data_IF_424892828466
#
_entry.id   IF_424892828466
#
_cell.length_a   1.000
_cell.length_b   1.000
_cell.length_c   1.000
_cell.angle_alpha   90.00
_cell.angle_beta   90.00
_cell.angle_gamma   90.00
#
_symmetry.space_group_name_H-M   'P 1'
#
loop_
_entity.id
_entity.type
_entity.pdbx_description
1 polymer ?
#
# COMPACT_ATOMS: atom_id res chain seq x y z
N UNK A 1 18.77 8.39 -17.89
CA UNK A 1 17.46 7.91 -16.80
C UNK A 1 16.49 8.44 -18.06
N UNK A 2 15.52 7.65 -17.99
CA UNK A 2 14.14 7.35 -19.21
C UNK A 2 12.98 8.58 -17.93
N UNK A 3 12.23 9.11 -18.61
CA UNK A 3 11.23 10.31 -18.38
C UNK A 3 10.19 9.55 -17.32
N UNK A 4 9.97 8.49 -17.56
CA UNK A 4 8.95 7.34 -17.05
C UNK A 4 9.81 7.05 -15.87
N UNK A 5 10.64 6.60 -15.85
CA UNK A 5 11.87 5.93 -14.03
C UNK A 5 11.35 6.94 -13.09
N UNK A 6 11.84 8.66 -13.73
CA UNK A 6 11.84 9.78 -12.96
C UNK A 6 10.03 9.84 -12.49
N UNK A 7 9.33 9.77 -13.08
CA UNK A 7 7.62 9.91 -12.66
C UNK A 7 7.54 8.43 -11.55
N UNK A 8 7.78 7.74 -11.88
CA UNK A 8 7.32 6.50 -10.88
C UNK A 8 8.23 6.54 -9.82
N UNK A 9 9.71 7.06 -9.98
CA UNK A 9 10.04 7.41 -8.52
C UNK A 9 9.44 8.96 -7.39
N UNK A 10 9.15 9.66 -8.48
CA UNK A 10 8.45 10.97 -7.99
C UNK A 10 6.93 10.20 -7.26
N UNK A 11 6.09 9.39 -7.62
CA UNK A 11 5.03 8.85 -7.29
C UNK A 11 4.98 7.94 -5.82
N UNK A 12 6.33 6.96 -5.98
CA UNK A 12 6.99 6.52 -5.18
C UNK A 12 6.92 7.38 -3.27
N UNK A 13 7.97 8.13 -4.06
CA UNK A 13 8.15 9.22 -2.78
C UNK A 13 7.02 9.99 -2.15
N UNK A 14 6.10 10.61 -3.24
CA UNK A 14 5.17 10.97 -2.72
C UNK A 14 4.34 10.30 -1.92
N UNK A 15 4.03 8.79 -2.05
CA UNK A 15 2.88 7.83 -1.34
C UNK A 15 3.54 7.37 -0.07
N UNK A 16 4.85 7.38 0.09
CA UNK A 16 5.93 7.46 1.01
C UNK A 16 5.35 8.51 1.94
N UNK A 17 5.81 9.81 1.55
CA UNK A 17 5.79 10.75 2.35
C UNK A 17 4.19 10.81 3.05
N UNK A 18 3.11 10.67 2.02
CA UNK A 18 2.00 10.75 2.37
C UNK A 18 1.73 9.74 3.67
N UNK A 19 2.15 8.48 3.52
CA UNK A 19 1.86 7.08 4.89
C UNK A 19 2.56 8.06 5.97
N UNK A 20 3.44 8.84 6.54
CA UNK A 20 4.12 9.36 7.62
C UNK A 20 3.28 10.36 8.26
N UNK A 21 2.07 10.98 7.91
CA UNK A 21 0.80 11.56 7.93
C UNK A 21 0.23 10.78 8.81
N UNK A 22 -0.58 11.33 9.89
CA UNK A 22 -1.54 10.66 10.54
C UNK A 22 -2.70 10.70 9.67
N UNK A 23 -3.17 9.31 9.75
CA UNK A 23 -4.41 9.48 9.36
C UNK A 23 -5.65 8.55 9.97
N UNK A 24 -6.27 8.82 9.78
CA UNK A 24 -8.10 8.89 10.85
C UNK A 24 -8.38 7.67 10.38
N UNK A 25 -8.36 6.97 9.18
CA UNK A 25 -8.69 5.72 8.43
C UNK A 25 -7.41 4.97 8.01
N UNK A 26 -7.54 3.25 8.95
CA UNK A 26 -6.69 2.65 8.21
C UNK A 26 -6.35 2.20 6.95
N UNK A 27 -8.09 2.27 5.98
CA UNK A 27 -8.35 1.75 4.80
C UNK A 27 -7.08 2.90 4.02
N UNK A 28 -7.12 4.15 4.24
CA UNK A 28 -6.74 5.41 3.66
C UNK A 28 -4.84 4.66 3.52
N UNK A 29 -4.90 4.48 4.73
CA UNK A 29 -3.27 4.02 5.17
C UNK A 29 -2.70 2.59 3.74
N UNK A 30 -3.91 1.52 4.07
CA UNK A 30 -3.59 0.92 3.35
C UNK A 30 -3.54 1.10 1.92
N UNK A 31 -4.28 1.85 0.96
CA UNK A 31 -4.56 2.61 -0.35
C UNK A 31 -3.23 3.13 -0.28
N UNK A 32 -2.43 3.95 -0.09
CA UNK A 32 -1.31 4.30 0.20
C UNK A 32 0.28 3.34 -0.07
N UNK A 33 -0.35 2.41 0.66
CA UNK A 33 0.98 1.04 0.76
C UNK A 33 0.63 0.38 -0.58
N UNK A 34 -0.52 0.38 -0.96
CA UNK A 34 -0.72 -0.12 -2.48
C UNK A 34 -0.24 1.06 -3.83
N UNK A 35 -0.31 1.78 -3.73
CA UNK A 35 -0.22 2.49 -4.25
C UNK A 35 1.56 2.51 -4.96
N UNK A 36 2.43 2.69 -3.29
CA UNK A 36 3.57 2.24 -3.61
C UNK A 36 4.24 1.03 -3.83
N UNK A 37 2.99 0.20 -3.75
CA UNK A 37 3.76 -1.34 -4.19
C UNK A 37 3.47 -1.23 -5.89
N UNK A 38 1.88 -0.19 -6.42
CA UNK A 38 2.25 -0.29 -7.61
C UNK A 38 3.44 0.24 -8.63
N UNK A 39 3.31 1.39 -7.94
CA UNK A 39 4.75 2.39 -8.22
C UNK A 39 6.02 1.18 -8.44
N UNK A 40 6.35 0.81 -7.17
CA UNK A 40 7.93 -0.15 -7.33
C UNK A 40 7.46 -1.44 -8.60
N UNK A 41 6.21 -2.26 -8.94
CA UNK A 41 5.98 -2.72 -9.59
C UNK A 41 6.20 -2.06 -11.01
N UNK A 42 5.74 -0.69 -11.55
CA UNK A 42 5.51 -0.71 -12.68
C UNK A 42 7.34 -0.17 -12.68
N UNK A 43 8.46 0.11 -11.79
CA UNK A 43 9.57 0.34 -11.74
C UNK A 43 10.53 -1.08 -12.18
N UNK A 44 9.64 -2.27 -11.84
CA UNK A 44 10.59 -3.70 -12.00
C UNK A 44 10.41 -3.95 -13.03
N UNK A 45 8.64 -3.00 -13.65
CA UNK A 45 8.80 -3.84 -15.40
C UNK A 45 9.12 -2.73 -16.21
N UNK A 46 9.49 -1.47 -15.81
CA UNK A 46 10.70 -0.94 -17.19
C UNK A 46 12.24 -1.46 -16.83
N UNK A 47 12.32 -2.12 -15.50
CA UNK A 47 13.76 -2.47 -15.35
C UNK A 47 14.06 -4.48 -15.73
N UNK A 48 13.00 -4.61 -16.92
CA UNK A 48 12.86 -5.98 -17.08
C UNK A 48 14.14 -6.34 -17.71
N UNK A 49 15.75 -6.08 -18.03
CA UNK A 49 16.00 -6.65 -18.10
C UNK A 49 16.84 -7.07 -16.81
N UNK A 50 16.80 -6.97 -15.63
CA UNK A 50 17.10 -7.34 -14.33
C UNK A 50 16.47 -8.33 -13.51
N UNK A 51 15.01 -7.96 -13.37
CA UNK A 51 14.00 -8.83 -13.15
C UNK A 51 13.29 -9.46 -13.63
N UNK A 52 13.64 -10.88 -13.65
CA UNK A 52 12.57 -12.00 -14.81
C UNK A 52 11.14 -11.88 -14.54
N UNK A 53 10.45 -12.32 -15.04
CA UNK A 53 9.02 -12.37 -15.13
C UNK A 53 8.74 -13.24 -13.44
N UNK A 54 9.16 -14.10 -13.64
CA UNK A 54 8.53 -14.98 -12.39
C UNK A 54 8.61 -13.91 -10.90
N UNK A 55 9.98 -13.13 -11.05
CA UNK A 55 9.85 -12.23 -10.22
C UNK A 55 9.02 -10.90 -9.86
N UNK A 56 8.73 -10.78 -11.11
CA UNK A 56 7.37 -9.39 -10.95
C UNK A 56 6.26 -10.37 -10.55
N UNK A 57 5.71 -11.42 -10.94
CA UNK A 57 4.69 -12.58 -10.32
C UNK A 57 4.87 -12.71 -8.86
N UNK A 58 5.98 -13.36 -8.54
CA UNK A 58 6.24 -13.27 -6.63
C UNK A 58 5.61 -11.97 -6.11
N UNK A 59 6.75 -10.72 -6.55
CA UNK A 59 6.20 -9.66 -6.14
C UNK A 59 4.59 -9.30 -6.08
N UNK A 60 3.67 -9.70 -7.13
CA UNK A 60 2.48 -9.00 -6.59
C UNK A 60 1.87 -10.03 -5.77
N UNK A 61 2.46 -11.32 -5.97
CA UNK A 61 1.98 -12.19 -4.84
C UNK A 61 2.26 -12.21 -3.25
N UNK A 62 3.23 -11.57 -2.76
CA UNK A 62 3.31 -11.18 -1.71
C UNK A 62 2.61 -10.02 -1.55
N UNK A 63 2.75 -8.82 -2.64
CA UNK A 63 1.79 -7.34 -2.06
C UNK A 63 -0.02 -8.10 -1.92
N UNK A 64 -0.10 -8.67 -2.75
CA UNK A 64 -1.78 -9.56 -2.70
C UNK A 64 -1.87 -9.80 -1.19
N UNK A 65 -0.83 -11.21 -0.55
CA UNK A 65 -0.81 -11.61 0.95
C UNK A 65 -0.88 -10.51 1.63
N UNK A 66 0.27 -9.35 1.91
CA UNK A 66 0.40 -8.49 2.71
C UNK A 66 -1.42 -7.72 2.88
N UNK A 67 -1.65 -7.24 1.80
CA UNK A 67 -3.44 -6.76 1.49
C UNK A 67 -4.07 -7.71 2.33
N UNK A 68 -4.36 -8.59 2.20
CA UNK A 68 -5.46 -9.73 2.64
C UNK A 68 -5.34 -9.60 4.31
N UNK A 69 -3.74 -9.83 4.69
CA UNK A 69 -3.63 -10.17 6.47
C UNK A 69 -3.57 -8.00 6.69
N UNK A 70 -3.01 -7.15 6.13
CA UNK A 70 -3.82 -6.47 6.39
C UNK A 70 -5.43 -5.92 6.67
N UNK A 71 -6.38 -6.17 5.81
CA UNK A 71 -7.67 -5.98 5.94
C UNK A 71 -8.24 -7.33 6.90
N UNK A 72 -7.32 -8.40 7.00
CA UNK A 72 -7.86 -9.27 8.26
C UNK A 72 -7.72 -8.37 9.44
N UNK A 73 -6.66 -8.01 9.52
CA UNK A 73 -6.26 -6.85 11.00
C UNK A 73 -7.25 -6.12 10.70
N UNK A 74 -7.90 -5.36 10.17
CA UNK A 74 -8.68 -4.02 10.15
C UNK A 74 -9.69 -4.47 10.64
N UNK A 75 -10.51 -5.60 10.17
CA UNK A 75 -11.57 -5.96 10.46
C UNK A 75 -11.79 -7.06 12.13
N UNK A 76 -10.46 -7.66 12.47
CA UNK A 76 -10.13 -7.82 13.87
C UNK A 76 -10.08 -6.63 14.65
N UNK A 77 -9.89 -5.18 14.01
CA UNK A 77 -9.52 -4.14 14.99
C UNK A 77 -10.82 -3.80 14.97
N UNK A 78 -12.02 -3.04 14.12
CA UNK A 78 -13.11 -3.25 14.00
C UNK A 78 -14.32 -3.36 14.26
N UNK A 79 -14.01 -5.03 14.79
CA UNK A 79 -14.71 -5.52 15.90
C UNK A 79 -14.49 -5.82 16.75
N UNK A 80 -13.32 -5.16 17.45
CA UNK A 80 -12.84 -5.19 18.86
C UNK A 80 -12.78 -3.35 19.48
N UNK A 81 -14.77 -3.63 20.16
CA UNK A 81 -15.09 -1.72 20.34
C UNK A 81 -13.48 -1.49 21.92
N UNK A 82 -12.84 -2.31 22.02
CA UNK A 82 -12.06 -1.67 23.42
C UNK A 82 -10.85 -0.75 22.48
N UNK A 83 -10.73 -1.22 21.18
CA UNK A 83 -9.47 -0.91 20.77
C UNK A 83 -9.15 0.46 20.31
N UNK A 84 -10.14 1.52 20.53
CA UNK A 84 -9.65 3.04 20.62
C UNK A 84 -9.06 3.45 19.73
N UNK A 85 -9.27 2.52 18.15
CA UNK A 85 -8.80 3.04 16.75
C UNK A 85 -9.75 2.53 16.05
N UNK A 86 -10.99 3.90 15.51
CA UNK A 86 -11.27 3.48 14.65
C UNK A 86 -12.56 3.02 14.39
N UNK A 87 -13.80 3.47 14.91
CA UNK A 87 -14.88 2.85 14.67
C UNK A 87 -15.33 3.18 13.27
N UNK A 88 -15.72 2.45 12.16
CA UNK A 88 -16.21 3.82 11.06
C UNK A 88 -17.85 3.72 11.56
N UNK A 89 -18.20 3.78 12.81
CA UNK A 89 -18.99 4.20 13.28
C UNK A 89 -18.56 5.06 14.04
N UNK A 90 -17.94 6.60 13.62
CA UNK A 90 -18.29 7.47 14.34
C UNK A 90 -19.25 7.68 14.99
N UNK A 91 -19.16 7.79 16.63
CA UNK A 91 -20.72 7.95 17.22
C UNK A 91 -21.15 9.43 16.83
N UNK A 92 -21.81 9.30 15.86
CA UNK A 92 -22.77 10.99 15.65
C UNK A 92 -23.74 10.70 16.71
N UNK A 93 -23.29 10.97 17.65
CA UNK A 93 -24.63 11.45 18.52
C UNK A 93 -25.17 9.94 19.72
#
# INVERSE_FOLDING_TARGET
MSSSFVLYSITVCVLVAAMLKHFSNFLSYLILVEGACVGLGAMMMYAESYIPAYGLFMFLVLVACETSLALGLMVGIMRNPESGVYSLYSYGE
#
